data_IF_693242022577
#
_entry.id   IF_693242022577
#
_cell.length_a   1.000
_cell.length_b   1.000
_cell.length_c   1.000
_cell.angle_alpha   90.00
_cell.angle_beta   90.00
_cell.angle_gamma   90.00
#
_symmetry.space_group_name_H-M   'P 1'
#
loop_
_entity.id
_entity.type
_entity.pdbx_description
1 polymer ?
#
# COMPACT_ATOMS: atom_id res chain seq x y z
N UNK A 1 19.41 0.21 14.87
CA UNK A 1 17.97 -0.36 14.06
C UNK A 1 17.22 -1.43 14.89
N UNK A 2 17.90 -1.89 16.17
CA UNK A 2 17.48 -3.26 17.07
C UNK A 2 17.11 -2.38 17.98
N UNK A 3 17.71 -1.84 18.81
CA UNK A 3 17.10 -0.97 19.85
C UNK A 3 15.65 0.30 19.34
N UNK A 4 15.86 0.62 18.48
CA UNK A 4 14.37 1.83 18.18
C UNK A 4 13.52 0.26 17.55
N UNK A 5 13.66 -0.64 17.08
CA UNK A 5 12.66 -2.11 16.79
C UNK A 5 12.29 -2.34 18.48
N UNK A 6 12.81 -2.74 19.18
CA UNK A 6 12.39 -2.92 20.30
C UNK A 6 11.69 -2.16 21.36
N UNK A 7 12.16 -0.29 21.30
CA UNK A 7 11.43 0.17 21.68
C UNK A 7 10.12 0.55 20.96
N UNK A 8 9.91 0.24 19.91
CA UNK A 8 8.67 0.87 19.12
C UNK A 8 7.84 -0.16 19.23
N UNK A 9 8.41 -1.49 19.13
CA UNK A 9 7.35 -2.18 19.83
C UNK A 9 6.69 -2.95 21.02
N UNK A 10 7.98 -1.84 22.15
CA UNK A 10 7.44 -2.25 23.37
C UNK A 10 6.24 -0.86 23.55
N UNK A 11 6.18 -0.04 22.57
CA UNK A 11 5.91 1.59 23.23
C UNK A 11 3.57 0.86 22.15
N UNK A 12 3.74 0.04 21.35
CA UNK A 12 2.85 -0.54 20.54
C UNK A 12 2.15 -1.33 21.93
N UNK A 13 2.60 -2.21 22.34
CA UNK A 13 1.71 -2.95 23.54
C UNK A 13 1.85 -2.31 24.75
N UNK A 14 2.63 -0.88 25.40
CA UNK A 14 2.30 0.09 26.10
C UNK A 14 0.90 0.67 26.11
N UNK A 15 0.87 1.23 25.27
CA UNK A 15 -0.05 2.08 24.57
C UNK A 15 -1.22 1.64 24.18
N UNK A 16 -2.33 2.41 24.62
CA UNK A 16 -3.80 2.41 24.14
C UNK A 16 -3.85 1.68 22.65
N UNK A 17 -3.23 2.41 21.65
CA UNK A 17 -3.50 2.45 19.96
C UNK A 17 -3.10 1.09 19.92
N UNK A 18 -1.85 0.69 20.08
CA UNK A 18 -1.55 -0.83 20.01
C UNK A 18 -2.73 -1.89 20.15
N UNK A 19 -3.40 -2.14 21.40
CA UNK A 19 -4.48 -2.99 21.84
C UNK A 19 -5.48 -1.94 21.04
N UNK A 20 -5.95 -0.83 20.64
CA UNK A 20 -6.85 -0.42 19.90
C UNK A 20 -6.96 -1.21 18.12
N UNK A 21 -5.85 -0.87 17.62
CA UNK A 21 -5.35 -1.91 16.55
C UNK A 21 -5.84 -3.38 16.50
N UNK A 22 -4.86 -4.05 17.59
CA UNK A 22 -5.29 -5.15 17.82
C UNK A 22 -6.54 -6.23 18.24
N UNK A 23 -7.18 -5.26 18.69
CA UNK A 23 -8.65 -5.62 18.90
C UNK A 23 -9.73 -5.14 17.99
N UNK A 24 -9.22 -3.78 17.53
CA UNK A 24 -10.47 -3.95 16.08
C UNK A 24 -9.74 -5.17 14.74
N UNK A 25 -8.68 -4.75 14.69
CA UNK A 25 -8.63 -6.04 13.84
C UNK A 25 -8.92 -7.50 13.67
N UNK A 26 -9.21 -7.74 15.46
CA UNK A 26 -9.85 -9.22 15.54
C UNK A 26 -11.06 -9.23 15.43
N UNK A 27 -11.51 -8.31 16.19
CA UNK A 27 -13.38 -8.28 16.31
C UNK A 27 -14.02 -8.09 14.94
N UNK A 28 -13.37 -7.40 13.83
CA UNK A 28 -13.83 -7.19 12.39
C UNK A 28 -13.27 -8.27 11.73
N UNK A 29 -11.99 -8.79 12.30
CA UNK A 29 -11.96 -10.41 10.87
C UNK A 29 -13.00 -11.53 11.71
N UNK A 30 -13.05 -11.36 12.97
CA UNK A 30 -13.98 -12.29 14.03
C UNK A 30 -15.16 -12.10 13.10
N UNK A 31 -15.76 -10.91 12.60
CA UNK A 31 -17.27 -11.16 12.55
C UNK A 31 -17.43 -11.34 10.99
N UNK A 32 -16.13 -10.97 10.22
CA UNK A 32 -16.77 -11.22 8.78
C UNK A 32 -16.55 -13.03 8.70
N UNK A 33 -15.19 -13.48 9.55
CA UNK A 33 -14.90 -15.62 9.88
C UNK A 33 -16.39 -15.96 10.08
N UNK A 34 -17.13 -15.21 11.22
CA UNK A 34 -18.79 -15.47 11.48
C UNK A 34 -20.02 -15.82 10.35
N UNK A 35 -19.95 -14.68 9.44
CA UNK A 35 -20.76 -14.44 8.40
C UNK A 35 -20.46 -15.32 7.53
N UNK A 36 -19.11 -14.94 6.86
CA UNK A 36 -18.90 -15.48 5.87
C UNK A 36 -18.59 -16.99 5.88
N UNK A 37 -18.51 -17.47 7.12
CA UNK A 37 -17.84 -19.24 6.97
C UNK A 37 -18.32 -19.66 7.78
N UNK A 38 -18.32 -19.66 9.15
CA UNK A 38 -19.42 -20.56 9.99
C UNK A 38 -20.91 -20.17 9.13
N UNK A 39 -21.53 -18.76 9.63
CA UNK A 39 -23.30 -19.07 8.81
C UNK A 39 -23.60 -19.14 7.43
N UNK A 40 -22.39 -18.87 6.53
CA UNK A 40 -23.05 -19.37 5.43
C UNK A 40 -21.91 -20.67 4.99
N UNK A 41 -21.66 -21.77 6.20
CA UNK A 41 -21.06 -22.75 6.14
C UNK A 41 -20.18 -23.06 4.74
N UNK A 42 -19.57 -21.75 4.29
CA UNK A 42 -18.54 -21.83 3.27
C UNK A 42 -17.07 -22.14 3.64
N UNK A 43 -16.16 -23.31 3.46
CA UNK A 43 -14.80 -23.12 3.32
C UNK A 43 -14.07 -22.51 2.64
N UNK A 44 -14.76 -21.61 1.62
CA UNK A 44 -13.76 -20.84 1.51
C UNK A 44 -12.88 -19.28 2.23
N UNK A 45 -12.28 -19.84 2.46
CA UNK A 45 -11.37 -18.99 3.79
C UNK A 45 -11.16 -17.92 3.24
N UNK A 46 -10.22 -17.95 1.82
CA UNK A 46 -9.32 -16.80 1.12
C UNK A 46 -10.30 -15.71 0.47
N UNK A 47 -11.50 -16.10 0.23
CA UNK A 47 -12.51 -14.74 -0.61
C UNK A 47 -13.14 -13.67 0.81
N UNK A 48 -12.61 -14.75 2.08
CA UNK A 48 -13.20 -13.80 3.41
C UNK A 48 -11.87 -12.52 3.35
N UNK A 49 -10.91 -13.29 3.28
CA UNK A 49 -9.47 -12.28 3.25
C UNK A 49 -9.24 -11.43 2.25
N UNK A 50 -9.80 -11.56 1.27
CA UNK A 50 -10.14 -10.53 0.03
C UNK A 50 -10.71 -9.48 0.59
N UNK A 51 -12.25 -10.15 1.15
CA UNK A 51 -13.17 -9.01 1.62
C UNK A 51 -12.17 -8.13 2.62
N UNK A 52 -11.37 -8.44 3.76
CA UNK A 52 -10.83 -7.90 4.90
C UNK A 52 -9.48 -6.79 3.93
N UNK A 53 -9.15 -7.13 2.65
CA UNK A 53 -8.21 -5.87 2.52
C UNK A 53 -8.68 -4.44 2.34
N UNK A 54 -10.08 -4.27 2.39
CA UNK A 54 -10.62 -3.35 2.82
C UNK A 54 -10.46 -2.44 3.81
N UNK A 55 -10.29 -3.14 4.80
CA UNK A 55 -10.39 -2.70 6.18
C UNK A 55 -8.99 -2.07 6.53
N UNK A 56 -7.53 -2.05 5.63
CA UNK A 56 -6.43 -1.23 5.39
C UNK A 56 -6.55 0.28 5.48
N UNK A 57 -7.98 0.19 4.53
CA UNK A 57 -8.23 1.55 5.19
C UNK A 57 -8.47 2.76 6.23
N UNK A 58 -8.83 1.54 7.05
CA UNK A 58 -8.74 2.48 8.20
C UNK A 58 -8.04 1.94 9.36
N UNK A 59 -7.67 0.64 9.61
CA UNK A 59 -6.21 0.68 10.35
C UNK A 59 -5.05 0.59 9.97
N UNK A 60 -4.43 0.70 9.19
CA UNK A 60 -3.12 1.40 8.55
C UNK A 60 -3.18 2.47 9.24
N UNK A 61 -3.95 3.34 8.60
CA UNK A 61 -3.45 5.05 9.27
C UNK A 61 -3.99 4.85 10.10
N UNK A 62 -4.70 4.29 11.65
CA UNK A 62 -4.53 4.70 12.78
C UNK A 62 -2.96 3.89 13.66
N UNK A 63 -2.75 3.17 12.43
CA UNK A 63 -0.94 1.88 13.04
C UNK A 63 -0.30 3.50 12.81
N UNK A 64 -0.28 3.88 11.98
CA UNK A 64 0.65 4.81 11.10
C UNK A 64 0.93 5.81 11.75
N UNK A 65 0.08 6.59 11.79
CA UNK A 65 -0.22 7.89 11.94
C UNK A 65 0.81 8.51 13.20
N UNK A 66 1.35 7.84 13.97
CA UNK A 66 2.42 8.03 15.63
C UNK A 66 4.10 8.00 14.81
N UNK A 67 3.71 7.05 13.83
CA UNK A 67 5.36 6.44 13.67
C UNK A 67 6.40 7.75 13.48
N UNK A 68 6.35 9.01 13.40
CA UNK A 68 6.80 9.88 12.92
C UNK A 68 6.15 11.24 13.36
N UNK A 69 4.88 11.49 12.87
CA UNK A 69 4.93 12.84 13.48
C UNK A 69 4.77 13.18 14.57
N UNK A 70 4.18 12.09 15.85
CA UNK A 70 4.83 12.44 16.84
C UNK A 70 6.40 12.55 17.75
N UNK A 71 6.95 12.13 17.03
CA UNK A 71 8.39 12.99 17.12
C UNK A 71 8.16 14.01 16.31
N UNK A 72 7.86 14.21 15.64
CA UNK A 72 7.83 15.64 14.97
C UNK A 72 7.52 16.87 16.05
N UNK A 73 6.20 16.42 16.46
CA UNK A 73 5.17 16.86 16.96
C UNK A 73 5.98 17.66 18.53
N UNK A 74 6.60 16.39 18.98
CA UNK A 74 7.18 16.77 20.54
C UNK A 74 8.74 17.38 20.36
N UNK A 75 9.09 17.65 18.43
CA UNK A 75 10.13 18.00 18.89
C UNK A 75 11.76 17.02 19.05
N UNK A 76 11.70 15.89 19.19
CA UNK A 76 12.77 14.62 19.76
C UNK A 76 13.11 14.16 18.50
N UNK A 77 12.33 14.61 17.37
CA UNK A 77 13.24 14.46 16.28
C UNK A 77 14.28 15.12 15.98
N UNK A 78 15.02 16.33 16.48
CA UNK A 78 15.93 16.91 16.81
C UNK A 78 17.23 15.79 17.43
N UNK A 79 16.73 15.21 18.66
CA UNK A 79 17.51 14.56 19.16
C UNK A 79 17.62 13.41 18.39
N UNK A 80 16.87 13.06 17.88
CA UNK A 80 17.19 11.64 16.77
C UNK A 80 18.47 11.98 15.73
N UNK A 81 18.17 13.18 14.96
CA UNK A 81 18.90 14.08 14.09
C UNK A 81 20.28 13.71 14.37
N UNK A 82 20.68 14.67 16.14
CA UNK A 82 21.88 14.19 16.34
C UNK A 82 22.54 13.65 16.96
N UNK A 83 21.71 12.30 16.99
CA UNK A 83 22.16 10.92 17.92
C UNK A 83 22.71 10.40 17.01
N UNK A 84 24.19 9.57 17.36
CA UNK A 84 24.98 8.66 16.30
C UNK A 84 24.16 8.03 16.36
N UNK A 85 22.87 7.72 15.63
CA UNK A 85 22.49 6.51 15.13
C UNK A 85 22.35 7.11 13.26
N UNK A 86 22.27 6.23 12.62
CA UNK A 86 22.00 6.10 11.37
C UNK A 86 20.14 6.47 11.27
N UNK A 87 20.16 7.27 10.49
CA UNK A 87 18.22 8.00 9.96
C UNK A 87 17.70 6.51 9.35
N UNK A 88 18.39 6.21 8.45
CA UNK A 88 18.05 4.41 8.01
C UNK A 88 17.35 3.62 9.03
N UNK A 89 18.33 3.13 9.73
CA UNK A 89 18.20 2.66 11.03
C UNK A 89 16.84 2.96 11.69
N UNK A 90 16.65 4.58 12.19
CA UNK A 90 15.88 4.72 12.69
C UNK A 90 14.01 4.10 11.91
N UNK A 91 14.33 4.80 10.93
CA UNK A 91 13.29 4.33 9.81
C UNK A 91 12.58 2.93 9.71
N UNK A 92 13.21 2.34 9.19
CA UNK A 92 13.80 0.60 9.23
C UNK A 92 13.25 0.07 10.47
N UNK A 93 14.00 0.70 11.69
CA UNK A 93 13.52 0.60 13.27
C UNK A 93 12.06 0.60 13.79
N UNK A 94 11.26 1.55 12.91
CA UNK A 94 10.07 1.70 13.15
C UNK A 94 8.87 1.26 11.96
N UNK A 95 9.37 0.90 11.08
CA UNK A 95 8.62 0.36 9.64
C UNK A 95 8.68 -1.39 10.23
N UNK A 96 9.47 -1.77 10.78
CA UNK A 96 9.40 -3.24 11.21
C UNK A 96 8.89 -3.22 12.00
N UNK A 97 8.73 -2.48 13.48
CA UNK A 97 8.31 -2.04 14.55
C UNK A 97 6.31 -2.97 14.11
N UNK A 98 5.79 -1.51 13.21
CA UNK A 98 4.51 -2.02 12.67
C UNK A 98 4.09 -2.88 12.01
N UNK A 99 5.34 -3.24 11.36
CA UNK A 99 5.23 -4.61 10.48
C UNK A 99 4.76 -5.64 11.80
N UNK A 100 5.57 -5.98 12.55
CA UNK A 100 5.81 -6.80 13.74
C UNK A 100 4.46 -6.84 14.60
N UNK A 101 3.78 -5.54 15.07
CA UNK A 101 2.52 -5.57 15.44
C UNK A 101 1.86 -6.30 14.78
N UNK A 102 1.74 -5.81 13.55
CA UNK A 102 0.60 -6.46 12.64
C UNK A 102 0.76 -7.73 12.08
N UNK A 103 1.94 -8.67 11.91
CA UNK A 103 2.23 -9.71 11.68
C UNK A 103 2.00 -10.77 13.26
N UNK A 104 1.75 -10.09 14.43
CA UNK A 104 1.38 -10.65 15.45
C UNK A 104 -0.17 -10.75 15.59
N UNK A 105 -0.43 -9.92 14.87
CA UNK A 105 -2.07 -9.85 15.05
C UNK A 105 -2.37 -10.70 14.28
N UNK A 106 -1.87 -10.92 12.89
CA UNK A 106 -2.23 -11.50 11.54
C UNK A 106 -2.36 -12.82 12.23
N UNK A 107 -1.27 -13.47 12.48
CA UNK A 107 -1.26 -14.65 13.82
C UNK A 107 -2.38 -15.14 14.60
N UNK A 108 -2.72 -14.24 15.37
CA UNK A 108 -4.03 -14.37 16.18
C UNK A 108 -5.26 -15.02 15.02
N UNK A 109 -5.14 -14.45 14.16
CA UNK A 109 -6.51 -14.43 13.45
C UNK A 109 -6.26 -15.64 12.57
N UNK A 110 -4.82 -16.23 12.76
CA UNK A 110 -4.69 -17.97 12.23
C UNK A 110 -5.49 -19.20 12.69
N UNK A 111 -5.99 -18.69 13.79
CA UNK A 111 -6.80 -19.39 14.62
C UNK A 111 -8.38 -19.76 13.81
N UNK A 112 -8.75 -18.93 13.27
CA UNK A 112 -9.58 -19.09 12.55
C UNK A 112 -10.01 -20.27 11.34
N UNK A 113 -8.97 -19.85 10.45
CA UNK A 113 -9.05 -21.14 9.51
C UNK A 113 -8.95 -23.05 10.65
N UNK A 114 -7.54 -22.41 11.72
CA UNK A 114 -7.73 -23.93 12.70
C UNK A 114 -8.91 -24.23 13.06
N UNK A 115 -9.80 -23.03 13.28
CA UNK A 115 -11.52 -23.76 13.88
C UNK A 115 -12.48 -24.36 12.82
N UNK A 116 -12.19 -23.26 11.41
CA UNK A 116 -12.62 -23.98 10.22
C UNK A 116 -12.62 -25.47 10.18
N UNK A 117 -11.27 -25.76 10.13
CA UNK A 117 -11.24 -26.99 9.75
C UNK A 117 -11.89 -28.23 10.95
N UNK A 118 -12.38 -27.94 11.87
CA UNK A 118 -13.29 -29.14 12.29
C UNK A 118 -14.83 -28.98 12.14
N UNK A 119 -14.89 -27.72 11.28
CA UNK A 119 -16.24 -28.17 10.84
C UNK A 119 -16.45 -27.90 9.42
N UNK A 120 -15.28 -28.00 8.83
CA UNK A 120 -15.89 -27.55 6.94
C UNK A 120 -16.04 -29.05 6.58
N UNK A 121 -17.38 -29.60 5.91
CA UNK A 121 -17.38 -30.81 5.45
C UNK A 121 -16.73 -30.81 4.05
N UNK A 122 -15.53 -32.12 4.16
CA UNK A 122 -14.67 -32.10 2.68
C UNK A 122 -13.71 -31.63 2.52
N UNK A 123 -12.76 -30.56 3.83
CA UNK A 123 -11.40 -30.34 4.54
C UNK A 123 -11.42 -28.52 4.04
N UNK A 124 -10.58 -27.95 4.76
CA UNK A 124 -10.14 -26.96 3.97
C UNK A 124 -8.76 -26.98 2.78
N UNK A 125 -8.55 -26.04 2.08
CA UNK A 125 -7.87 -25.83 0.85
C UNK A 125 -6.23 -24.62 1.71
N UNK A 126 -5.63 -26.06 2.51
CA UNK A 126 -4.74 -25.52 3.52
C UNK A 126 -3.43 -24.37 2.73
N UNK A 127 -2.69 -25.03 1.58
CA UNK A 127 -2.20 -23.82 0.91
C UNK A 127 -2.57 -22.64 0.58
N UNK A 128 -3.60 -22.58 -0.31
CA UNK A 128 -4.68 -21.48 -0.88
C UNK A 128 -4.64 -20.63 0.39
N UNK A 129 -5.11 -21.08 1.57
CA UNK A 129 -4.85 -20.50 3.05
C UNK A 129 -3.71 -19.80 3.22
N UNK A 130 -2.60 -20.58 3.23
CA UNK A 130 -1.20 -20.27 3.63
C UNK A 130 -0.66 -18.70 2.59
N UNK A 131 -1.22 -19.32 1.15
CA UNK A 131 -0.77 -18.57 0.14
C UNK A 131 -1.65 -17.01 0.38
N UNK A 132 -3.07 -16.89 0.49
CA UNK A 132 -3.73 -15.83 1.17
C UNK A 132 -3.07 -15.08 2.46
N UNK A 133 -2.78 -15.21 3.15
CA UNK A 133 -1.88 -14.94 4.75
C UNK A 133 -0.59 -14.70 4.26
N UNK A 134 0.18 -15.03 3.36
CA UNK A 134 1.79 -14.75 3.13
C UNK A 134 1.30 -13.06 2.05
N UNK A 135 0.42 -13.25 0.80
CA UNK A 135 -0.39 -11.82 0.70
C UNK A 135 -0.77 -11.09 1.39
N UNK A 136 -1.66 -11.34 2.07
CA UNK A 136 -2.07 -10.13 2.83
C UNK A 136 -0.97 -9.66 3.96
N UNK A 137 -0.03 -10.18 4.19
CA UNK A 137 0.50 -9.81 4.75
C UNK A 137 2.07 -8.73 4.48
N UNK A 138 2.22 -9.06 3.07
CA UNK A 138 3.01 -8.37 1.92
C UNK A 138 2.33 -7.11 1.74
N UNK A 139 0.76 -7.58 1.52
CA UNK A 139 -0.16 -6.44 0.93
C UNK A 139 -0.09 -4.99 1.86
N UNK A 140 -0.62 -5.62 3.42
CA UNK A 140 -0.32 -5.07 4.38
C UNK A 140 0.88 -4.26 4.71
N UNK A 141 1.78 -5.15 4.77
CA UNK A 141 3.44 -3.84 5.10
C UNK A 141 3.48 -3.10 3.90
N UNK A 142 3.50 -3.54 2.67
CA UNK A 142 3.23 -2.17 1.77
C UNK A 142 2.14 -0.99 1.99
N UNK A 143 1.14 -1.01 2.61
CA UNK A 143 0.40 -0.33 3.10
C UNK A 143 0.92 0.76 4.23
N UNK A 144 1.49 -0.30 5.37
CA UNK A 144 1.98 0.57 6.34
C UNK A 144 3.62 1.59 6.04
N UNK A 145 4.16 1.03 4.92
CA UNK A 145 4.89 1.90 4.48
C UNK A 145 4.77 2.88 3.55
N UNK A 146 3.51 2.90 3.26
CA UNK A 146 3.07 4.56 2.58
C UNK A 146 2.66 5.48 3.66
N UNK A 147 1.65 4.85 4.57
CA UNK A 147 1.61 5.15 5.75
C UNK A 147 2.29 5.80 6.52
N UNK A 148 4.10 5.28 6.44
CA UNK A 148 5.11 5.42 7.66
C UNK A 148 5.64 7.31 6.68
N UNK A 149 5.35 7.00 5.18
CA UNK A 149 6.05 7.97 4.56
C UNK A 149 4.89 9.64 4.44
N UNK A 150 3.67 9.32 4.49
CA UNK A 150 3.13 10.12 4.83
C UNK A 150 2.85 11.03 6.41
N UNK A 151 3.14 9.74 7.34
CA UNK A 151 3.30 10.08 9.15
C UNK A 151 4.88 11.12 9.03
N UNK A 152 5.73 10.94 8.17
CA UNK A 152 6.90 11.93 8.11
C UNK A 152 6.80 13.57 7.18
N UNK A 153 5.95 13.79 6.82
CA UNK A 153 5.41 14.88 6.43
C UNK A 153 4.87 16.08 6.81
N UNK A 154 3.86 15.40 8.05
CA UNK A 154 3.03 16.34 9.08
C UNK A 154 3.69 16.13 10.29
N UNK A 155 3.82 16.88 11.37
CA UNK A 155 3.71 16.78 12.85
C UNK A 155 2.27 16.99 13.43
N UNK A 156 1.11 16.84 12.61
CA UNK A 156 -0.14 16.77 13.18
C UNK A 156 -0.59 15.27 12.84
N UNK A 157 -0.97 14.12 13.80
CA UNK A 157 -0.91 12.53 13.46
C UNK A 157 -2.65 12.70 12.86
N UNK A 158 -3.47 13.16 12.91
CA UNK A 158 -4.89 13.21 12.59
C UNK A 158 -4.52 13.55 11.38
N UNK A 159 -3.62 14.79 10.68
CA UNK A 159 -3.68 14.92 9.45
C UNK A 159 -3.11 14.04 8.46
N UNK A 160 -1.52 13.30 9.28
CA UNK A 160 -1.46 12.15 8.96
C UNK A 160 -1.92 11.17 8.45
N UNK A 161 -2.83 10.73 8.93
CA UNK A 161 -4.05 9.57 9.59
C UNK A 161 -5.07 10.18 8.18
N UNK A 162 -5.36 11.06 7.66
CA UNK A 162 -6.27 11.59 7.11
C UNK A 162 -5.37 11.45 5.98
N UNK A 163 -4.44 12.19 5.10
CA UNK A 163 -3.63 12.20 3.81
C UNK A 163 -3.19 10.49 3.79
N UNK A 164 -2.93 9.64 4.93
CA UNK A 164 -2.85 8.23 4.45
C UNK A 164 -3.61 7.20 4.07
N UNK A 165 -5.25 7.74 4.70
CA UNK A 165 -6.26 7.39 4.16
C UNK A 165 -7.30 7.67 3.36
N UNK A 166 -6.88 8.71 2.68
CA UNK A 166 -6.89 9.61 1.04
C UNK A 166 -6.19 8.40 -0.23
N UNK A 167 -4.57 8.15 0.27
CA UNK A 167 -3.84 7.70 -0.20
C UNK A 167 -4.17 6.43 -0.71
N UNK A 168 -4.14 5.80 0.58
CA UNK A 168 -4.93 4.19 0.50
C UNK A 168 -6.11 3.87 -0.16
N UNK A 169 -6.81 4.66 -0.27
CA UNK A 169 -8.89 5.04 -0.72
C UNK A 169 -8.47 5.21 -2.55
N UNK A 170 -7.29 6.00 -2.77
CA UNK A 170 -6.83 6.19 -3.86
C UNK A 170 -5.94 5.17 -4.71
N UNK A 171 -5.67 4.56 -4.09
CA UNK A 171 -5.20 2.93 -4.47
C UNK A 171 -5.79 2.23 -4.70
N UNK A 172 -7.01 2.04 -3.63
CA UNK A 172 -8.20 0.87 -3.74
C UNK A 172 -9.12 1.98 -5.02
N UNK A 173 -9.32 3.00 -5.21
CA UNK A 173 -10.08 3.23 -6.38
C UNK A 173 -9.49 3.04 -7.98
N UNK A 174 -8.37 3.59 -7.65
CA UNK A 174 -7.43 3.15 -9.03
C UNK A 174 -7.80 1.57 -9.61
N UNK A 175 -7.62 0.54 -8.62
CA UNK A 175 -7.71 -0.80 -9.24
C UNK A 175 -9.55 -0.94 -9.48
N UNK A 176 -10.08 -0.64 -8.81
CA UNK A 176 -11.80 -0.28 -9.47
C UNK A 176 -11.52 0.21 -10.87
N UNK A 177 -11.11 1.49 -11.43
CA UNK A 177 -11.14 1.57 -12.24
C UNK A 177 -10.57 1.24 -13.32
N UNK A 178 -9.30 0.50 -12.75
CA UNK A 178 -8.60 -0.49 -14.12
C UNK A 178 -9.24 -1.95 -14.45
N UNK A 179 -10.26 -2.19 -13.63
CA UNK A 179 -10.79 -3.03 -13.68
C UNK A 179 -12.29 -3.14 -14.68
N UNK A 180 -12.47 -2.12 -14.26
CA UNK A 180 -14.10 -1.62 -15.08
C UNK A 180 -13.96 -0.47 -16.43
N UNK A 181 -12.47 0.00 -16.75
CA UNK A 181 -12.18 0.56 -18.17
C UNK A 181 -12.42 -0.03 -19.12
N UNK A 182 -13.23 1.05 -20.34
CA UNK A 182 -13.32 0.31 -21.49
C UNK A 182 -11.91 0.57 -22.35
N UNK A 183 -11.99 -1.01 -22.68
CA UNK A 183 -10.74 -1.54 -23.74
C UNK A 183 -10.41 -0.86 -25.31
N UNK A 184 -11.23 0.00 -25.26
CA UNK A 184 -11.38 0.95 -26.80
C UNK A 184 -10.39 1.70 -26.88
N UNK A 185 -9.59 1.53 -28.36
CA UNK A 185 -8.78 2.26 -28.59
C UNK A 185 -9.17 4.02 -27.83
N UNK A 186 -9.89 4.46 -28.42
CA UNK A 186 -10.12 5.90 -28.24
C UNK A 186 -9.97 6.05 -26.45
N UNK A 187 -10.00 5.11 -25.71
CA UNK A 187 -10.27 5.82 -24.30
C UNK A 187 -8.28 5.61 -23.81
N UNK A 188 -7.97 4.50 -24.28
CA UNK A 188 -6.19 4.30 -24.87
C UNK A 188 -5.68 5.62 -24.56
N UNK A 189 -6.38 6.13 -26.28
CA UNK A 189 -5.71 7.25 -26.83
C UNK A 189 -5.72 9.04 -25.85
N UNK A 190 -7.26 8.87 -25.01
CA UNK A 190 -7.35 10.12 -23.92
C UNK A 190 -6.73 9.52 -23.02
N UNK A 191 -6.15 8.57 -22.46
CA UNK A 191 -5.50 8.41 -21.24
C UNK A 191 -4.05 8.69 -21.41
N UNK A 192 -3.64 8.41 -22.50
CA UNK A 192 -2.12 8.34 -23.14
C UNK A 192 -1.99 10.30 -23.46
N UNK A 193 -2.89 10.65 -23.84
CA UNK A 193 -3.01 12.32 -23.92
C UNK A 193 -2.81 12.98 -22.90
N UNK A 194 -4.21 12.73 -21.27
CA UNK A 194 -3.35 12.60 -20.28
C UNK A 194 -2.61 12.51 -19.21
N UNK A 195 -1.51 11.27 -20.02
CA UNK A 195 -0.39 11.24 -19.41
C UNK A 195 0.56 11.92 -20.06
N UNK A 196 0.42 12.79 -21.46
CA UNK A 196 1.37 13.54 -22.39
C UNK A 196 1.03 14.72 -21.50
N UNK A 197 0.16 15.45 -21.40
CA UNK A 197 -0.58 16.69 -20.91
C UNK A 197 0.32 16.83 -19.92
N UNK A 198 0.16 15.75 -18.63
CA UNK A 198 1.20 15.51 -17.55
C UNK A 198 2.92 15.95 -17.62
N UNK A 199 3.52 15.23 -18.52
CA UNK A 199 4.38 15.82 -18.82
C UNK A 199 5.08 16.54 -19.82
N UNK A 200 4.06 17.64 -20.15
CA UNK A 200 4.17 18.58 -20.89
C UNK A 200 4.50 19.87 -19.53
N UNK A 201 3.42 19.28 -18.45
CA UNK A 201 3.32 20.56 -17.62
C UNK A 201 4.52 20.67 -17.12
N UNK A 202 4.83 19.42 -16.33
CA UNK A 202 6.43 18.88 -15.51
C UNK A 202 7.35 19.44 -16.38
N UNK A 203 7.76 19.84 -17.86
CA UNK A 203 8.70 20.87 -18.29
C UNK A 203 8.32 22.11 -18.46
N UNK A 204 6.76 22.76 -18.59
CA UNK A 204 6.99 23.75 -18.68
C UNK A 204 7.44 24.30 -17.03
N UNK A 205 6.85 23.99 -16.14
CA UNK A 205 7.24 24.31 -14.39
C UNK A 205 9.16 24.37 -14.40
N UNK A 206 9.60 22.96 -14.79
CA UNK A 206 10.79 22.81 -14.59
C UNK A 206 11.83 23.57 -14.82
N UNK A 207 11.43 23.82 -16.96
CA UNK A 207 12.00 24.43 -17.37
C UNK A 207 11.90 26.48 -18.04
N UNK A 208 10.12 26.73 -17.33
CA UNK A 208 9.81 27.76 -17.64
C UNK A 208 10.58 28.38 -18.89
N UNK A 209 10.23 27.63 -19.90
CA UNK A 209 10.34 28.02 -21.53
C UNK A 209 9.05 27.67 -22.16
N UNK A 210 8.91 28.46 -22.97
CA UNK A 210 7.73 28.68 -24.00
C UNK A 210 7.91 27.70 -25.04
N UNK A 211 9.40 27.79 -25.72
CA UNK A 211 9.47 27.21 -26.88
C UNK A 211 9.85 25.46 -26.35
N UNK A 212 10.12 25.70 -25.33
CA UNK A 212 10.40 23.99 -24.72
C UNK A 212 8.86 23.29 -24.58
N UNK A 213 8.76 23.59 -24.06
CA UNK A 213 7.04 23.41 -23.96
C UNK A 213 5.99 23.43 -25.23
N UNK A 214 6.00 24.33 -26.30
CA UNK A 214 4.98 24.16 -27.28
C UNK A 214 6.28 23.19 -27.84
N UNK A 215 7.48 22.74 -28.42
CA UNK A 215 8.21 21.83 -28.86
C UNK A 215 7.70 20.19 -28.22
N UNK A 216 7.18 19.97 -27.06
CA UNK A 216 6.72 18.76 -26.29
C UNK A 216 5.74 18.40 -26.40
N UNK A 217 5.04 19.87 -26.68
CA UNK A 217 3.11 19.83 -26.93
C UNK A 217 3.39 18.90 -28.64
N UNK A 218 4.18 19.65 -29.42
CA UNK A 218 4.01 19.13 -31.06
C UNK A 218 4.48 17.76 -30.76
N UNK A 219 6.01 17.45 -30.32
CA UNK A 219 6.19 16.12 -30.64
C UNK A 219 5.69 15.14 -29.61
N UNK A 220 4.79 14.94 -28.39
CA UNK A 220 3.70 14.18 -27.94
C UNK A 220 2.66 14.02 -28.84
N UNK A 221 2.06 15.07 -29.21
CA UNK A 221 0.54 15.11 -30.45
C UNK A 221 0.88 14.52 -31.97
N UNK A 222 2.12 14.59 -32.14
CA UNK A 222 2.66 13.80 -33.23
C UNK A 222 2.77 12.41 -32.74
N UNK A 223 3.56 12.14 -32.23
CA UNK A 223 3.68 10.33 -31.68
C UNK A 223 2.07 9.89 -31.27
N UNK A 224 1.36 11.05 -30.89
CA UNK A 224 0.28 10.19 -30.25
C UNK A 224 -0.64 10.23 -31.44
N UNK A 225 -0.44 10.58 -32.35
CA UNK A 225 -1.31 10.13 -33.26
C UNK A 225 -0.70 9.79 -34.56
N UNK A 226 0.62 9.56 -34.97
CA UNK A 226 1.32 8.51 -35.09
C UNK A 226 1.13 7.27 -34.80
N UNK A 227 0.96 7.14 -33.50
CA UNK A 227 0.79 5.35 -33.31
C UNK A 227 -0.31 5.17 -32.87
N UNK A 228 -1.31 6.13 -33.38
CA UNK A 228 -3.05 5.51 -33.32
C UNK A 228 -3.30 5.30 -34.91
N UNK A 229 -2.70 5.87 -35.95
CA UNK A 229 -2.94 5.66 -37.43
C UNK A 229 -1.74 4.09 -37.68
N UNK A 230 -0.49 4.12 -37.31
CA UNK A 230 0.18 2.88 -37.43
C UNK A 230 -0.03 1.27 -36.61
N UNK A 231 -0.55 1.36 -35.42
CA UNK A 231 -0.76 0.84 -34.82
C UNK A 231 -2.51 1.14 -33.35
N UNK A 232 -2.90 0.79 -34.47
CA UNK A 232 -4.80 1.20 -33.47
C UNK A 232 -4.53 0.26 -32.45
N UNK A 233 -4.32 -1.05 -32.39
CA UNK A 233 -4.52 -2.46 -30.96
C UNK A 233 -3.41 -1.78 -30.13
N UNK A 234 -2.55 -1.42 -30.58
CA UNK A 234 -1.56 -0.64 -29.20
C UNK A 234 -1.76 -0.18 -28.39
N UNK A 235 -3.19 0.82 -28.48
CA UNK A 235 -4.18 1.38 -27.59
C UNK A 235 -5.49 0.69 -27.06
N UNK A 236 -5.50 -0.42 -27.31
CA UNK A 236 -6.97 -1.39 -27.07
C UNK A 236 -5.73 -1.62 -25.44
N UNK A 237 -6.65 -1.23 -24.69
CA UNK A 237 -6.44 -1.63 -23.24
C UNK A 237 -5.47 -1.14 -22.64
N UNK A 238 -4.07 -0.41 -23.23
CA UNK A 238 -3.54 0.38 -22.71
C UNK A 238 -3.19 0.65 -21.22
N UNK A 239 -4.57 1.75 -21.18
CA UNK A 239 -4.98 2.31 -19.71
C UNK A 239 -5.20 1.23 -18.43
N UNK A 240 -6.00 0.53 -18.90
CA UNK A 240 -6.41 -1.15 -18.07
C UNK A 240 -5.11 -1.76 -17.87
N UNK A 241 -3.76 -2.35 -18.47
CA UNK A 241 -3.07 -2.67 -18.28
C UNK A 241 -2.04 -1.68 -18.17
N UNK A 242 -2.00 -0.52 -17.92
CA UNK A 242 -0.75 0.61 -16.92
C UNK A 242 -1.29 0.54 -15.81
N UNK A 243 -2.64 1.12 -15.06
CA UNK A 243 -3.65 0.65 -14.78
C UNK A 243 -3.41 -0.13 -13.21
N UNK A 244 -3.46 -1.36 -13.67
CA UNK A 244 -3.21 -3.13 -13.70
C UNK A 244 -1.81 -3.59 -12.81
N UNK A 245 -0.76 -2.82 -13.64
CA UNK A 245 0.84 -3.16 -13.46
C UNK A 245 0.46 -1.90 -12.15
N UNK A 246 0.34 -0.91 -11.88
CA UNK A 246 0.39 -0.63 -11.14
C UNK A 246 -0.74 -0.68 -9.55
N UNK A 247 -1.73 -2.12 -9.58
CA UNK A 247 -2.66 -2.34 -8.49
C UNK A 247 -1.80 -3.52 -7.55
N UNK A 248 -1.65 -2.76 -5.97
CA UNK A 248 -1.28 -4.04 -5.36
C UNK A 248 -2.38 -4.97 -5.44
N UNK A 249 -3.75 -4.69 -5.07
CA UNK A 249 -4.74 -5.66 -4.93
C UNK A 249 -5.21 -6.31 -6.20
N UNK A 250 -5.12 -6.29 -7.08
CA UNK A 250 -4.83 -7.59 -8.09
C UNK A 250 -3.57 -8.85 -7.91
N UNK A 251 -2.64 -8.18 -7.62
CA UNK A 251 -1.24 -8.95 -7.14
C UNK A 251 -1.81 -9.90 -5.98
N UNK A 252 -2.68 -9.37 -4.64
CA UNK A 252 -3.29 -10.40 -3.59
C UNK A 252 -3.75 -11.38 -4.61
N UNK A 253 -4.78 -11.24 -5.68
CA UNK A 253 -5.48 -12.20 -6.26
C UNK A 253 -4.86 -13.81 -6.76
N UNK A 254 -3.95 -13.42 -6.85
CA UNK A 254 -2.59 -14.29 -6.85
C UNK A 254 -2.82 -15.72 -5.70
N UNK A 255 -2.11 -15.06 -4.77
CA UNK A 255 -2.09 -15.35 -3.14
C UNK A 255 -3.48 -15.99 -3.17
N UNK A 256 -4.31 -15.28 -2.87
CA UNK A 256 -5.71 -16.12 -2.88
C UNK A 256 -6.45 -17.93 -3.28
N UNK A 257 -5.73 -17.26 -4.08
CA UNK A 257 -5.55 -18.67 -5.41
C UNK A 257 -4.41 -19.69 -4.79
N UNK A 258 -3.89 -19.50 -3.97
CA UNK A 258 -2.70 -20.21 -3.73
C UNK A 258 -1.42 -19.90 -4.16
N UNK A 259 -1.63 -19.27 -5.19
CA UNK A 259 -0.69 -19.50 -6.49
C UNK A 259 0.89 -18.19 -5.86
N UNK A 260 1.56 -19.29 -5.27
CA UNK A 260 2.79 -18.26 -4.73
C UNK A 260 3.77 -18.12 -6.09
N UNK A 261 3.84 -16.82 -6.83
CA UNK A 261 5.19 -16.25 -7.82
C UNK A 261 5.98 -15.61 -6.72
N UNK A 262 7.16 -15.65 -7.75
CA UNK A 262 7.93 -14.83 -7.06
C UNK A 262 7.73 -13.25 -7.67
N UNK A 263 6.89 -12.39 -8.88
CA UNK A 263 6.83 -11.86 -9.34
C UNK A 263 5.94 -10.46 -7.72
N UNK A 264 4.93 -10.91 -7.43
CA UNK A 264 3.94 -10.50 -6.51
C UNK A 264 4.90 -9.97 -5.19
N UNK A 265 6.19 -10.74 -5.06
CA UNK A 265 6.58 -10.37 -3.90
C UNK A 265 7.78 -9.78 -4.04
N UNK A 266 8.27 -10.22 -5.06
CA UNK A 266 9.03 -8.68 -5.71
C UNK A 266 8.79 -7.46 -5.65
N UNK A 267 7.38 -7.30 -6.19
CA UNK A 267 6.54 -6.29 -6.33
C UNK A 267 6.48 -5.68 -5.08
N UNK A 268 5.90 -6.16 -4.33
CA UNK A 268 5.30 -5.83 -2.50
C UNK A 268 6.35 -5.44 -2.09
N UNK A 269 8.02 -5.62 -1.95
CA UNK A 269 9.14 -5.66 -1.32
C UNK A 269 9.56 -4.54 -1.85
N UNK A 270 9.41 -4.22 -3.01
CA UNK A 270 10.03 -2.86 -4.24
C UNK A 270 9.36 -2.08 -3.71
N UNK A 271 8.20 -2.21 -3.29
CA UNK A 271 6.92 -1.40 -3.42
C UNK A 271 7.51 -0.62 -2.08
N UNK A 272 7.28 -1.28 -1.23
CA UNK A 272 7.95 -1.08 0.18
C UNK A 272 9.29 -0.10 0.35
N UNK A 273 9.67 -1.12 0.28
CA UNK A 273 11.13 -0.27 -0.05
C UNK A 273 11.21 0.74 -0.98
N UNK A 274 10.11 1.33 -1.80
CA UNK A 274 10.68 2.52 -2.10
C UNK A 274 9.92 3.61 -1.25
N UNK A 275 8.58 3.62 -0.82
CA UNK A 275 8.36 4.40 0.51
C UNK A 275 9.08 4.63 1.81
N UNK A 276 9.85 3.29 1.62
CA UNK A 276 10.69 3.54 3.12
C UNK A 276 11.65 4.62 2.46
N UNK A 277 12.71 4.16 1.56
CA UNK A 277 13.82 5.00 0.77
C UNK A 277 13.14 6.14 0.98
N UNK A 278 11.80 6.68 0.35
CA UNK A 278 11.17 8.14 0.40
C UNK A 278 11.45 8.66 1.71
N UNK A 279 11.12 8.06 2.86
CA UNK A 279 10.88 8.25 3.73
C UNK A 279 11.91 8.96 4.50
N UNK A 280 13.17 7.94 4.26
CA UNK A 280 14.27 8.58 4.65
C UNK A 280 15.23 9.47 4.26
N UNK A 281 14.63 9.88 2.98
CA UNK A 281 14.95 11.14 2.25
C UNK A 281 14.20 12.14 2.63
N UNK A 282 12.81 12.02 2.79
CA UNK A 282 12.23 13.21 3.38
C UNK A 282 12.57 14.04 4.81
N UNK A 283 13.40 12.87 5.65
CA UNK A 283 13.74 12.63 6.47
C UNK A 283 15.34 13.85 6.96
N UNK A 284 16.17 13.13 5.93
CA UNK A 284 17.21 13.45 5.27
C UNK A 284 17.45 14.91 5.12
N UNK A 285 16.31 15.43 4.45
CA UNK A 285 16.28 17.02 3.69
C UNK A 285 15.72 17.97 4.85
N UNK A 286 15.05 17.44 5.92
CA UNK A 286 15.16 18.18 7.17
C UNK A 286 16.41 18.45 7.70
N UNK A 287 17.52 17.71 7.86
CA UNK A 287 18.37 17.69 8.21
C UNK A 287 19.17 18.84 7.98
N UNK A 288 19.28 19.28 6.51
CA UNK A 288 19.93 20.27 5.94
C UNK A 288 19.34 22.09 6.24
N UNK A 289 17.90 22.11 6.41
CA UNK A 289 17.05 23.03 6.71
C UNK A 289 17.03 23.67 8.12
#
# INVERSE_FOLDING_TARGET
>A
MLAVFRRELKAYFISPIGFTFVGFFILITGVFFALSNLLSGSPAYTGMLSSLTFIFLFLVPILTMRLLSDEMRQKTDQLLITSPLSITGVVLGKYLAAVAVFLITLLVTALYPVLLSFFAIGGIAGWEILGGYIGFFLLGSSFIAVGLFFSSLTDNQLVAAMITFAALLLIWILDIIAQNIPTDPGMGLAFMAVIAAGLVLLVFFSTRSTLATVVTIVIAAAALVLLFVLSRSFYEGIAAKILTWFSLLKRYNDFSMGILSLSPIVYYISFSGAFVFLTIRMIEKRRWV
#
